data_IF_543067419997
#
_entry.id   IF_543067419997
#
_cell.length_a   1.000
_cell.length_b   1.000
_cell.length_c   1.000
_cell.angle_alpha   90.00
_cell.angle_beta   90.00
_cell.angle_gamma   90.00
#
_symmetry.space_group_name_H-M   'P 1'
#
loop_
_entity.id
_entity.type
_entity.pdbx_description
1 polymer ?
#
# COMPACT_ATOMS: atom_id res chain seq x y z
N UNK A 1 10.94 58.42 -25.47
CA UNK A 1 9.56 58.38 -24.56
C UNK A 1 8.85 57.50 -25.29
N UNK A 2 8.35 57.33 -26.21
CA UNK A 2 7.35 56.44 -26.74
C UNK A 2 7.82 55.00 -26.32
N UNK A 3 8.93 55.01 -26.82
CA UNK A 3 9.51 53.40 -26.87
C UNK A 3 9.63 52.75 -25.39
N UNK A 4 10.00 53.63 -24.90
CA UNK A 4 9.76 53.37 -22.96
C UNK A 4 8.71 53.36 -22.47
N UNK A 5 7.44 53.81 -23.18
CA UNK A 5 6.61 53.88 -22.30
C UNK A 5 5.73 52.44 -22.78
N UNK A 6 5.81 51.80 -23.68
CA UNK A 6 5.29 50.95 -24.70
C UNK A 6 6.05 49.90 -23.75
N UNK A 7 7.07 49.82 -23.15
CA UNK A 7 7.98 48.70 -22.65
C UNK A 7 7.20 48.73 -21.34
N UNK A 8 7.15 49.61 -20.61
CA UNK A 8 6.21 49.73 -19.47
C UNK A 8 4.92 48.79 -19.13
N UNK A 9 4.49 49.09 -20.29
CA UNK A 9 3.02 48.66 -20.48
C UNK A 9 3.09 47.29 -20.48
N UNK A 10 3.85 47.12 -21.66
CA UNK A 10 4.41 45.62 -21.44
C UNK A 10 4.48 44.96 -20.07
N UNK A 11 5.13 45.32 -19.24
CA UNK A 11 5.59 45.15 -18.54
C UNK A 11 4.40 44.97 -17.33
N UNK A 12 3.87 45.86 -17.30
CA UNK A 12 2.31 45.77 -16.47
C UNK A 12 1.59 44.70 -16.71
N UNK A 13 1.23 44.59 -18.33
CA UNK A 13 0.19 43.75 -18.57
C UNK A 13 0.86 42.10 -17.86
N UNK A 14 2.25 41.88 -18.25
CA UNK A 14 2.50 40.54 -17.90
C UNK A 14 2.16 40.77 -16.82
N UNK A 15 2.60 41.71 -15.52
CA UNK A 15 2.51 41.83 -14.28
C UNK A 15 1.22 40.96 -13.46
N UNK A 16 0.39 41.92 -14.72
CA UNK A 16 -1.41 41.62 -14.71
C UNK A 16 -1.75 40.62 -14.88
N UNK A 17 -1.42 39.71 -15.87
CA UNK A 17 -1.74 38.13 -16.26
C UNK A 17 -1.29 36.89 -14.66
N UNK A 18 -1.48 37.41 -13.50
CA UNK A 18 -1.35 36.70 -12.37
C UNK A 18 -2.19 35.44 -12.11
N UNK A 19 -1.43 34.55 -12.24
CA UNK A 19 -2.08 32.88 -12.58
C UNK A 19 -3.69 33.17 -11.63
N UNK A 20 -5.31 32.86 -11.76
CA UNK A 20 -6.21 32.67 -10.99
C UNK A 20 -5.30 31.43 -10.27
N UNK A 21 -4.48 31.52 -9.79
CA UNK A 21 -4.38 30.89 -8.52
C UNK A 21 -5.57 30.47 -7.23
N UNK A 22 -6.43 29.64 -7.36
CA UNK A 22 -7.26 28.85 -6.50
C UNK A 22 -6.72 29.59 -5.39
N UNK A 23 -7.16 30.60 -4.37
CA UNK A 23 -6.60 31.17 -3.08
C UNK A 23 -7.05 29.49 -2.19
N UNK A 24 -6.23 29.58 -1.25
CA UNK A 24 -5.95 28.84 -0.41
C UNK A 24 -7.21 28.26 0.72
N UNK A 25 -7.83 29.25 1.10
CA UNK A 25 -9.00 29.26 1.62
C UNK A 25 -10.28 28.59 0.63
N UNK A 26 -10.01 28.62 -0.35
CA UNK A 26 -11.61 28.08 -1.44
C UNK A 26 -11.13 26.89 -2.01
N UNK A 27 -10.28 25.86 -1.30
CA UNK A 27 -10.36 24.84 -1.19
C UNK A 27 -10.17 24.16 0.08
N UNK A 28 -10.95 23.12 -0.52
CA UNK A 28 -11.57 21.74 0.70
C UNK A 28 -10.43 20.78 0.99
N UNK A 29 -9.67 20.56 2.04
CA UNK A 29 -8.60 20.35 2.34
C UNK A 29 -9.68 18.25 2.31
N UNK A 30 -9.01 17.59 2.26
CA UNK A 30 -9.61 16.61 2.34
C UNK A 30 -8.40 15.07 2.88
N UNK A 31 -8.88 14.84 4.05
CA UNK A 31 -8.00 13.66 5.18
C UNK A 31 -8.78 12.65 4.66
N UNK A 32 -9.70 11.54 4.15
CA UNK A 32 -9.96 10.90 3.34
C UNK A 32 -11.00 10.82 2.38
N UNK A 33 -11.04 9.89 1.50
CA UNK A 33 -11.93 9.41 0.27
C UNK A 33 -12.29 8.48 0.16
N UNK A 34 -13.88 7.70 0.49
CA UNK A 34 -14.28 6.90 0.09
C UNK A 34 -14.51 6.30 -0.95
N UNK A 35 -14.33 5.23 -1.41
CA UNK A 35 -15.46 4.98 -2.86
C UNK A 35 -15.97 3.74 -3.22
N UNK A 36 -16.85 3.93 -3.55
CA UNK A 36 -18.20 2.98 -3.46
C UNK A 36 -18.91 3.27 -4.88
N UNK A 37 -20.18 1.65 -5.09
CA UNK A 37 -20.68 1.64 -6.32
C UNK A 37 -19.77 2.03 -7.50
N UNK A 38 -19.03 1.15 -8.15
CA UNK A 38 -17.98 1.40 -9.21
C UNK A 38 -18.91 1.51 -10.61
N UNK A 39 -19.95 1.33 -10.95
CA UNK A 39 -20.92 1.37 -11.66
C UNK A 39 -21.39 2.69 -11.74
N UNK A 40 -21.58 3.52 -10.76
CA UNK A 40 -22.21 4.72 -11.12
C UNK A 40 -21.67 4.91 -9.63
N UNK A 41 -20.25 5.90 -9.76
CA UNK A 41 -19.64 6.08 -8.69
C UNK A 41 -20.24 7.07 -8.05
N UNK A 42 -19.76 6.72 -6.70
CA UNK A 42 -19.97 7.34 -5.58
C UNK A 42 -19.00 7.57 -4.06
N UNK A 43 -18.85 9.17 -4.20
CA UNK A 43 -17.70 9.46 -3.22
C UNK A 43 -18.02 10.20 -2.27
N UNK A 44 -17.37 9.35 -0.94
CA UNK A 44 -17.66 9.71 0.21
C UNK A 44 -16.42 10.82 0.81
N UNK A 45 -16.35 12.46 1.05
CA UNK A 45 -15.42 12.62 1.46
C UNK A 45 -15.43 13.23 2.97
N UNK A 46 -14.17 13.40 4.27
CA UNK A 46 -13.99 14.11 4.68
C UNK A 46 -12.72 14.54 5.08
N UNK A 47 -12.95 16.16 5.56
CA UNK A 47 -12.50 16.95 5.81
C UNK A 47 -11.42 17.08 6.74
N UNK A 48 -10.34 17.47 7.08
CA UNK A 48 -9.35 17.54 7.55
C UNK A 48 -10.07 19.06 9.02
N UNK A 49 -10.39 19.12 8.61
CA UNK A 49 -11.48 20.11 9.68
C UNK A 49 -12.80 20.20 10.20
N UNK A 50 -13.23 19.23 11.11
CA UNK A 50 -14.08 18.72 11.91
C UNK A 50 -15.06 20.43 11.47
N UNK A 51 -15.17 20.99 11.37
CA UNK A 51 -16.37 22.36 11.35
C UNK A 51 -16.76 22.02 9.63
N UNK A 52 -15.89 21.58 8.95
CA UNK A 52 -16.64 21.53 7.58
C UNK A 52 -17.29 20.33 7.23
N UNK A 53 -18.57 20.60 6.90
CA UNK A 53 -18.87 19.10 6.35
C UNK A 53 -18.60 17.91 5.54
N UNK A 54 -18.91 16.71 6.23
CA UNK A 54 -19.00 15.69 5.32
C UNK A 54 -19.30 15.62 3.54
N UNK A 55 -19.30 15.92 2.74
CA UNK A 55 -19.22 16.13 1.32
C UNK A 55 -19.26 14.63 0.91
N UNK A 56 -20.98 14.33 0.03
CA UNK A 56 -20.80 13.41 -0.86
C UNK A 56 -21.13 13.68 -2.34
N UNK A 57 -20.64 12.81 -3.31
CA UNK A 57 -20.94 13.19 -4.86
C UNK A 57 -21.35 11.84 -5.12
N UNK A 58 -21.94 11.76 -6.38
CA UNK A 58 -22.55 10.49 -7.18
C UNK A 58 -22.34 11.22 -8.86
N UNK A 59 -21.86 10.13 -9.76
CA UNK A 59 -21.76 10.46 -11.35
C UNK A 59 -21.17 9.25 -12.21
N UNK A 60 -22.07 9.57 -13.39
CA UNK A 60 -21.49 8.54 -14.03
C UNK A 60 -19.95 7.76 -14.41
N UNK A 61 -19.10 8.52 -13.92
CA UNK A 61 -17.93 8.87 -13.57
C UNK A 61 -17.18 9.07 -12.36
N UNK A 62 -16.04 8.49 -11.85
CA UNK A 62 -15.51 9.38 -11.00
C UNK A 62 -14.98 10.81 -10.93
N UNK A 63 -14.69 11.36 -11.98
CA UNK A 63 -14.89 12.78 -12.22
C UNK A 63 -16.01 13.51 -11.78
N UNK A 64 -16.97 12.96 -12.84
CA UNK A 64 -18.34 13.76 -12.83
C UNK A 64 -18.76 13.39 -11.09
N UNK A 65 -18.55 12.07 -10.21
CA UNK A 65 -18.77 12.23 -8.73
C UNK A 65 -18.03 13.14 -8.25
N UNK A 66 -16.59 12.87 -7.93
CA UNK A 66 -16.10 14.21 -7.34
C UNK A 66 -16.14 15.59 -7.46
N UNK A 67 -16.75 16.22 -8.72
CA UNK A 67 -16.93 17.83 -9.24
C UNK A 67 -18.78 17.45 -8.58
N UNK A 68 -19.68 16.05 -8.73
CA UNK A 68 -21.14 16.59 -8.01
C UNK A 68 -21.05 16.78 -6.18
N UNK A 69 -19.75 16.74 -5.59
CA UNK A 69 -19.14 16.34 -4.58
C UNK A 69 -18.91 18.42 -3.89
N UNK A 70 -18.06 18.86 -5.22
CA UNK A 70 -18.12 20.40 -4.90
C UNK A 70 -19.00 20.80 -4.72
N UNK A 71 -20.05 20.46 -5.45
CA UNK A 71 -21.49 21.71 -5.21
C UNK A 71 -21.73 21.70 -3.66
N UNK A 72 -22.46 21.00 -3.16
CA UNK A 72 -22.47 20.98 -1.60
C UNK A 72 -21.41 21.60 -0.57
N UNK A 73 -20.01 20.94 -1.10
CA UNK A 73 -19.09 22.06 -0.59
C UNK A 73 -18.92 23.24 -0.53
N UNK A 74 -19.27 23.67 -1.66
CA UNK A 74 -19.02 25.82 -2.26
C UNK A 74 -17.73 25.77 -2.06
N UNK A 75 -16.64 24.51 -2.34
CA UNK A 75 -14.68 24.90 -2.36
C UNK A 75 -14.71 23.53 -3.42
N UNK A 76 -13.56 23.80 -4.35
CA UNK A 76 -12.58 22.95 -4.80
C UNK A 76 -12.03 21.94 -4.01
N UNK A 77 -12.34 20.46 -4.71
CA UNK A 77 -11.62 19.70 -3.81
C UNK A 77 -10.00 19.05 -4.02
N UNK A 78 -9.04 19.30 -2.92
CA UNK A 78 -7.86 19.26 -3.01
C UNK A 78 -7.51 17.81 -2.11
N UNK A 79 -6.89 16.66 -3.28
CA UNK A 79 -6.80 15.51 -2.74
C UNK A 79 -5.21 15.39 -2.36
N UNK A 80 -4.28 16.29 -2.87
CA UNK A 80 -3.01 16.52 -2.72
C UNK A 80 -2.35 15.93 -1.34
N UNK A 81 -2.96 16.08 -0.04
CA UNK A 81 -3.17 16.10 1.56
C UNK A 81 -3.74 14.75 1.52
N UNK A 82 -4.40 13.67 0.55
CA UNK A 82 -5.56 12.92 1.21
C UNK A 82 -4.69 11.60 1.65
N UNK A 83 -4.50 11.21 3.22
CA UNK A 83 -3.89 10.16 3.90
C UNK A 83 -4.49 8.72 3.82
N UNK A 84 -5.95 8.98 3.63
CA UNK A 84 -6.68 7.72 3.68
C UNK A 84 -7.24 7.43 1.93
N UNK A 85 -7.43 6.51 1.54
CA UNK A 85 -8.17 5.78 0.11
C UNK A 85 -8.95 4.89 0.60
N UNK A 86 -10.49 4.82 0.67
CA UNK A 86 -11.26 3.63 1.10
C UNK A 86 -11.90 3.37 0.04
N UNK A 87 -11.75 1.90 -0.33
CA UNK A 87 -12.52 1.38 -1.80
C UNK A 87 -13.53 0.31 -0.77
N UNK A 88 -14.72 0.26 -1.69
CA UNK A 88 -15.74 -0.81 -1.20
C UNK A 88 -15.73 -1.53 -2.56
N UNK A 89 -15.27 -1.47 -3.60
CA UNK A 89 -14.99 -2.21 -4.88
C UNK A 89 -13.22 -2.18 -5.19
N UNK A 90 -13.35 -4.00 -5.06
CA UNK A 90 -12.30 -4.02 -6.47
C UNK A 90 -11.76 -2.84 -7.01
N UNK A 91 -12.64 -3.36 -7.77
CA UNK A 91 -12.21 -2.92 -9.41
C UNK A 91 -11.78 -1.00 -9.56
N UNK A 92 -12.20 -0.28 -8.68
CA UNK A 92 -11.39 0.77 -8.12
C UNK A 92 -9.88 0.84 -8.24
N UNK A 93 -9.04 -0.30 -8.05
CA UNK A 93 -7.99 -0.28 -8.04
C UNK A 93 -7.60 -0.03 -9.37
N UNK A 94 -8.78 -0.07 -10.73
CA UNK A 94 -7.87 0.03 -11.91
C UNK A 94 -7.57 1.50 -12.11
N UNK A 95 -8.34 2.36 -11.04
CA UNK A 95 -8.60 3.85 -11.31
C UNK A 95 -7.59 4.96 -10.98
N UNK A 96 -7.07 4.21 -10.12
CA UNK A 96 -6.18 4.44 -8.84
C UNK A 96 -4.48 5.37 -9.85
N UNK A 97 -4.01 4.81 -11.08
CA UNK A 97 -3.08 5.76 -11.66
C UNK A 97 -3.80 6.93 -12.44
N UNK A 98 -5.21 6.45 -12.75
CA UNK A 98 -5.79 7.87 -13.65
C UNK A 98 -6.25 9.03 -11.82
N UNK A 99 -6.66 8.51 -10.84
CA UNK A 99 -6.61 9.47 -9.79
C UNK A 99 -5.52 10.05 -9.45
N UNK A 100 -4.01 9.37 -9.40
CA UNK A 100 -2.86 9.77 -9.01
C UNK A 100 -2.38 11.07 -9.69
N UNK A 101 -2.60 10.83 -11.36
CA UNK A 101 -2.27 11.67 -12.66
C UNK A 101 -3.31 12.84 -12.61
N UNK A 102 -4.53 12.57 -12.74
CA UNK A 102 -5.52 13.91 -12.09
C UNK A 102 -5.25 15.08 -11.22
N UNK A 103 -5.52 13.98 -9.77
CA UNK A 103 -5.76 14.82 -8.80
C UNK A 103 -4.34 14.87 -7.88
N UNK A 104 -3.43 14.17 -8.26
CA UNK A 104 -2.12 14.31 -7.61
C UNK A 104 -1.56 14.12 -6.62
N UNK A 105 -2.30 13.01 -5.61
CA UNK A 105 -2.26 12.21 -4.61
C UNK A 105 -1.02 11.97 -4.11
N UNK A 106 -1.28 11.78 -2.54
CA UNK A 106 0.11 11.59 -2.42
C UNK A 106 0.69 10.11 -2.56
N UNK A 107 1.73 10.29 -2.64
CA UNK A 107 1.92 8.90 -2.96
C UNK A 107 2.49 8.17 -1.85
N UNK A 108 2.05 8.69 -0.30
CA UNK A 108 2.30 8.15 0.68
C UNK A 108 0.70 7.88 1.72
N UNK A 109 -0.08 7.96 0.80
CA UNK A 109 -1.85 7.83 0.80
C UNK A 109 -1.62 6.62 1.44
N UNK A 110 -2.59 6.08 2.16
CA UNK A 110 -2.94 4.59 2.83
C UNK A 110 -4.42 4.49 2.01
N UNK A 111 -3.90 2.76 1.15
CA UNK A 111 -5.44 2.49 0.57
C UNK A 111 -5.61 0.86 1.99
N UNK A 112 -7.17 1.13 2.12
CA UNK A 112 -7.43 0.23 2.88
C UNK A 112 -9.25 -0.18 1.89
N UNK A 113 -8.89 -1.10 2.13
CA UNK A 113 -10.37 -2.37 1.34
C UNK A 113 -11.57 -2.16 2.95
N UNK A 114 -12.75 -1.93 2.57
CA UNK A 114 -13.75 -1.92 3.05
C UNK A 114 -15.22 -2.43 2.82
N UNK A 115 -15.64 -3.42 3.39
CA UNK A 115 -17.37 -3.68 2.50
C UNK A 115 -18.25 -2.76 3.46
N UNK A 116 -17.62 -1.89 3.89
CA UNK A 116 -18.98 -0.94 4.56
C UNK A 116 -18.40 0.11 5.08
N UNK A 117 -19.48 0.98 4.73
CA UNK A 117 -18.70 2.80 4.68
C UNK A 117 -18.44 3.23 5.61
N UNK A 118 -17.64 4.22 5.57
CA UNK A 118 -16.76 5.18 6.86
C UNK A 118 -17.42 6.03 7.04
N UNK A 119 -18.48 6.34 6.63
CA UNK A 119 -19.86 7.50 7.30
C UNK A 119 -19.83 7.56 8.82
N UNK A 120 -19.82 6.51 9.56
CA UNK A 120 -20.10 6.92 11.22
C UNK A 120 -19.03 6.46 11.76
N UNK A 121 -17.85 6.56 10.89
CA UNK A 121 -16.27 6.13 11.55
C UNK A 121 -15.21 7.24 11.80
N UNK A 122 -15.01 7.35 13.12
CA UNK A 122 -13.80 8.52 12.76
C UNK A 122 -12.72 8.28 11.84
N UNK A 123 -12.32 8.88 10.86
CA UNK A 123 -11.45 8.14 9.86
C UNK A 123 -10.28 8.57 10.51
N UNK A 124 -9.54 9.71 11.62
CA UNK A 124 -8.44 9.95 11.82
C UNK A 124 -8.35 8.87 12.88
N UNK A 125 -9.24 8.41 13.80
CA UNK A 125 -8.37 7.53 14.52
C UNK A 125 -8.48 5.80 13.92
N UNK A 126 -9.20 5.44 12.89
CA UNK A 126 -8.87 4.56 11.52
C UNK A 126 -7.90 5.10 10.99
N UNK A 127 -7.58 6.02 10.71
CA UNK A 127 -5.78 5.80 10.02
C UNK A 127 -5.00 5.69 11.17
N UNK A 128 -4.67 6.37 12.64
CA UNK A 128 -3.72 5.90 13.61
C UNK A 128 -3.97 4.55 13.66
N UNK A 129 -4.73 3.87 13.83
CA UNK A 129 -4.91 2.58 14.26
C UNK A 129 -4.30 1.51 13.47
N UNK A 130 -4.44 2.48 11.84
CA UNK A 130 -4.06 1.28 10.63
C UNK A 130 -2.12 1.28 10.70
N UNK A 131 -1.89 2.49 10.83
CA UNK A 131 -0.11 3.52 11.19
C UNK A 131 -0.04 2.72 12.01
N UNK A 132 -0.33 2.29 13.29
CA UNK A 132 -0.04 1.57 14.53
C UNK A 132 0.39 -0.04 14.29
N UNK A 133 -0.79 -0.38 13.86
CA UNK A 133 -0.28 -1.94 13.43
C UNK A 133 0.78 -1.95 12.47
N UNK A 134 0.99 -1.07 11.11
CA UNK A 134 2.42 -1.14 10.92
C UNK A 134 3.19 -0.81 11.45
N UNK A 135 3.43 -0.09 12.21
CA UNK A 135 4.92 0.84 13.10
C UNK A 135 4.56 -0.26 13.86
N UNK A 136 3.96 -1.03 14.63
CA UNK A 136 4.54 -2.21 15.53
C UNK A 136 4.88 -3.78 14.60
N UNK A 137 4.69 -3.90 13.43
CA UNK A 137 4.94 -4.94 12.25
C UNK A 137 3.75 -5.82 12.53
N UNK A 138 3.05 -5.50 12.68
CA UNK A 138 2.06 -6.36 12.73
C UNK A 138 1.33 -6.87 11.54
N UNK A 139 1.59 -5.93 10.51
CA UNK A 139 0.91 -5.83 9.18
C UNK A 139 2.13 -5.11 8.62
N UNK A 140 1.99 -5.55 7.18
CA UNK A 140 3.08 -5.06 6.33
C UNK A 140 2.68 -3.49 5.92
N UNK A 141 4.03 -2.58 5.67
CA UNK A 141 3.31 -1.37 5.69
C UNK A 141 2.85 -1.31 4.09
N UNK A 142 1.69 -0.46 4.21
CA UNK A 142 1.07 -0.66 2.50
C UNK A 142 1.14 1.15 2.28
N UNK A 143 1.28 1.62 0.90
CA UNK A 143 0.69 2.73 0.77
C UNK A 143 0.25 2.72 -0.96
N UNK A 144 0.14 4.04 -1.40
CA UNK A 144 -0.41 3.71 -2.69
C UNK A 144 0.71 3.87 -3.64
N UNK A 145 2.13 4.22 -3.75
CA UNK A 145 2.96 3.99 -4.31
C UNK A 145 3.51 2.74 -3.85
N UNK A 146 3.40 1.82 -3.26
CA UNK A 146 3.74 0.42 -2.54
C UNK A 146 2.68 -0.12 -3.66
N UNK A 147 1.31 -0.43 -3.81
CA UNK A 147 0.13 -0.76 -4.41
C UNK A 147 0.62 -0.78 -6.02
N UNK A 148 0.68 0.62 -6.20
CA UNK A 148 1.07 0.60 -7.71
C UNK A 148 2.47 -0.10 -8.22
N UNK A 149 3.26 -0.18 -7.39
CA UNK A 149 4.29 -0.56 -7.92
C UNK A 149 4.10 -2.56 -7.77
N UNK A 150 3.73 -2.89 -7.42
CA UNK A 150 3.10 -3.83 -7.06
C UNK A 150 1.49 -4.26 -8.23
N UNK A 151 1.16 -3.91 -8.50
CA UNK A 151 0.20 -3.56 -9.78
C UNK A 151 1.01 -3.61 -10.87
N UNK A 152 1.94 -2.57 -10.80
CA UNK A 152 2.55 -2.71 -12.24
C UNK A 152 3.75 -4.18 -12.87
N UNK A 153 3.48 -5.06 -11.73
CA UNK A 153 4.57 -6.12 -11.55
C UNK A 153 3.97 -6.96 -12.65
N UNK A 154 4.34 -8.30 -13.25
CA UNK A 154 3.54 -9.17 -14.11
C UNK A 154 2.60 -9.86 -13.64
N UNK A 155 2.33 -9.91 -12.25
CA UNK A 155 1.55 -10.67 -11.70
C UNK A 155 -0.28 -9.91 -11.68
N UNK A 156 0.34 -8.47 -11.45
CA UNK A 156 -0.92 -7.22 -11.57
C UNK A 156 -1.45 -7.54 -10.16
N UNK A 157 -1.43 -8.01 -9.24
CA UNK A 157 -1.70 -8.35 -7.65
C UNK A 157 -1.58 -7.22 -6.83
N UNK A 158 -2.26 -6.88 -6.08
CA UNK A 158 -2.09 -5.90 -4.60
C UNK A 158 -2.16 -6.66 -3.60
N UNK A 159 -1.36 -6.08 -3.01
CA UNK A 159 -1.75 -6.48 -1.12
C UNK A 159 -1.93 -5.25 -0.57
N UNK A 160 -3.49 -5.34 -0.29
CA UNK A 160 -4.21 -4.26 0.39
C UNK A 160 -4.24 -4.51 1.79
N UNK A 161 -4.45 -3.89 3.10
CA UNK A 161 -4.79 -3.98 4.16
C UNK A 161 -6.45 -3.84 3.97
N UNK A 162 -7.53 -4.72 5.27
CA UNK A 162 -8.88 -5.16 5.20
C UNK A 162 -9.63 -4.95 6.16
N UNK A 163 -10.39 -4.31 6.40
CA UNK A 163 -11.01 -3.74 7.50
C UNK A 163 -11.84 -4.75 7.74
N UNK A 164 -11.50 -4.90 9.23
CA UNK A 164 -12.68 -6.43 9.93
C UNK A 164 -13.03 -6.03 10.94
N UNK A 165 -14.10 -6.94 11.73
CA UNK A 165 -14.69 -5.88 12.86
C UNK A 165 -14.24 -5.68 13.97
N UNK A 166 -13.03 -6.34 14.08
CA UNK A 166 -11.88 -5.31 15.54
C UNK A 166 -10.73 -5.43 15.12
N UNK A 167 -10.11 -4.59 13.70
CA UNK A 167 -8.59 -4.18 13.55
C UNK A 167 -8.82 -4.36 12.01
N UNK A 168 -7.53 -5.12 11.57
CA UNK A 168 -7.40 -5.00 10.09
C UNK A 168 -6.69 -6.32 10.18
N UNK A 169 -7.28 -7.08 8.11
CA UNK A 169 -6.29 -8.02 8.32
C UNK A 169 -5.77 -7.63 6.52
N UNK A 170 -4.64 -8.47 6.28
CA UNK A 170 -4.41 -8.26 4.64
C UNK A 170 -5.25 -9.28 3.88
N UNK A 171 -5.30 -8.68 2.45
CA UNK A 171 -6.14 -9.65 1.11
C UNK A 171 -4.78 -9.15 0.24
N UNK A 172 -4.98 -10.49 -0.81
CA UNK A 172 -4.19 -10.16 -2.12
C UNK A 172 -5.53 -9.87 -3.00
N UNK A 173 -5.57 -8.36 -3.93
CA UNK A 173 -6.26 -8.36 -4.66
C UNK A 173 -6.15 -8.30 -6.38
N UNK A 174 -6.59 -9.12 -7.10
CA UNK A 174 -6.16 -9.23 -8.39
C UNK A 174 -6.47 -7.99 -9.10
N UNK A 175 -6.35 -7.92 -10.85
CA UNK A 175 -6.58 -6.82 -12.00
C UNK A 175 -8.60 -7.31 -12.07
N UNK A 176 -8.71 -8.66 -12.38
CA UNK A 176 -10.13 -8.80 -12.36
C UNK A 176 -11.65 -8.66 -10.87
N UNK A 177 -10.59 -7.90 -10.10
CA UNK A 177 -11.15 -7.94 -8.85
C UNK A 177 -11.48 -9.06 -7.67
N UNK A 178 -10.73 -10.07 -7.99
CA UNK A 178 -10.76 -11.30 -7.32
C UNK A 178 -10.27 -11.13 -5.97
N UNK A 179 -10.60 -11.24 -4.65
CA UNK A 179 -9.58 -11.25 -3.44
C UNK A 179 -9.30 -12.57 -3.07
N UNK A 180 -8.63 -12.60 -2.23
CA UNK A 180 -7.88 -13.71 -1.59
C UNK A 180 -7.42 -12.83 0.16
N UNK A 181 -8.01 -13.44 1.07
CA UNK A 181 -7.61 -13.11 2.91
C UNK A 181 -6.50 -13.78 2.92
N UNK A 182 -5.51 -13.37 3.83
CA UNK A 182 -4.66 -14.14 4.00
C UNK A 182 -4.43 -14.61 5.76
N UNK A 183 -3.53 -15.66 5.89
CA UNK A 183 -3.75 -15.89 7.42
C UNK A 183 -2.81 -15.07 8.38
N UNK A 184 -3.11 -15.23 9.81
CA UNK A 184 -1.95 -14.00 10.14
C UNK A 184 -0.69 -14.68 10.22
N UNK A 185 -0.23 -15.40 10.08
CA UNK A 185 1.26 -16.52 9.63
C UNK A 185 1.61 -15.73 8.27
N UNK A 186 0.70 -15.75 7.69
CA UNK A 186 1.42 -15.22 6.03
C UNK A 186 1.20 -13.57 6.37
N UNK A 187 0.44 -12.66 7.09
CA UNK A 187 0.59 -11.26 7.25
C UNK A 187 1.80 -11.39 7.83
N UNK A 188 2.19 -12.13 9.37
CA UNK A 188 3.67 -11.67 10.22
C UNK A 188 4.60 -12.10 8.83
N UNK A 189 4.96 -13.07 8.05
CA UNK A 189 5.87 -13.71 7.56
C UNK A 189 6.10 -12.93 6.39
N UNK A 190 5.22 -11.95 5.66
CA UNK A 190 5.00 -10.44 4.99
C UNK A 190 5.79 -9.84 5.82
N UNK A 191 5.45 -9.30 6.94
CA UNK A 191 6.66 -8.06 7.95
C UNK A 191 8.00 -8.33 7.54
N UNK A 192 8.32 -9.98 7.84
CA UNK A 192 10.10 -9.94 7.47
C UNK A 192 10.32 -10.49 6.26
N UNK A 193 9.50 -10.89 5.04
CA UNK A 193 10.15 -10.83 3.80
C UNK A 193 9.84 -10.20 2.91
N UNK A 194 9.12 -8.87 3.70
CA UNK A 194 8.88 -7.34 2.69
C UNK A 194 10.49 -6.52 2.92
N UNK A 195 10.76 -6.95 4.32
CA UNK A 195 12.17 -6.21 4.76
C UNK A 195 12.05 -4.70 5.21
N UNK A 196 10.88 -4.15 5.83
CA UNK A 196 10.53 -2.87 5.41
C UNK A 196 9.97 -2.34 6.68
N UNK A 197 9.19 -3.39 7.37
CA UNK A 197 8.89 -2.94 8.81
C UNK A 197 8.44 -4.11 9.39
N UNK A 198 9.65 -4.29 10.79
CA UNK A 198 9.93 -5.33 12.02
C UNK A 198 9.06 -5.15 12.77
N UNK A 199 8.73 -6.13 13.42
CA UNK A 199 7.66 -6.47 14.82
C UNK A 199 9.12 -5.86 15.68
N UNK A 200 8.92 -5.13 16.82
CA UNK A 200 9.69 -4.83 18.01
C UNK A 200 9.64 -5.58 19.07
N UNK A 201 8.69 -6.78 18.49
CA UNK A 201 8.17 -7.57 19.92
C UNK A 201 7.41 -8.91 19.07
N UNK A 202 8.12 -9.83 19.48
CA UNK A 202 7.41 -11.18 18.95
C UNK A 202 7.25 -11.96 20.18
N UNK A 203 5.81 -12.37 20.39
CA UNK A 203 5.27 -13.59 21.17
C UNK A 203 5.20 -14.81 20.86
N UNK A 204 6.19 -15.37 21.84
CA UNK A 204 6.85 -16.78 21.57
C UNK A 204 6.11 -17.64 22.12
N UNK A 205 5.40 -18.73 21.61
CA UNK A 205 4.89 -20.31 22.89
C UNK A 205 5.97 -20.95 22.74
N UNK A 206 6.65 -21.57 23.87
CA UNK A 206 7.55 -22.63 23.76
C UNK A 206 7.48 -23.17 25.43
N UNK A 207 7.20 -24.92 24.97
CA UNK A 207 7.29 -25.82 25.79
C UNK A 207 5.85 -25.48 26.42
N UNK A 208 4.58 -24.98 25.91
CA UNK A 208 3.37 -24.19 26.80
C UNK A 208 4.05 -22.88 27.85
N UNK A 209 5.21 -22.07 27.90
CA UNK A 209 5.73 -21.12 28.28
C UNK A 209 5.78 -19.91 27.27
N UNK A 210 4.72 -18.87 27.92
CA UNK A 210 4.63 -17.46 27.09
C UNK A 210 5.83 -17.06 27.35
N UNK A 211 6.96 -16.59 26.01
CA UNK A 211 7.88 -15.60 26.18
C UNK A 211 7.63 -14.50 25.35
N UNK A 212 8.60 -13.60 25.15
CA UNK A 212 8.77 -12.28 24.46
C UNK A 212 10.03 -12.43 23.91
N UNK A 213 10.50 -11.86 22.13
CA UNK A 213 11.62 -11.72 21.85
C UNK A 213 11.89 -10.34 21.89
N UNK A 214 12.45 -9.53 22.50
CA UNK A 214 12.94 -7.72 21.82
C UNK A 214 14.02 -7.77 20.68
N UNK A 215 12.88 -7.17 19.63
CA UNK A 215 13.98 -6.72 18.30
C UNK A 215 14.23 -5.50 18.71
N UNK A 216 16.04 -5.50 18.72
CA UNK A 216 16.09 -3.73 18.16
C UNK A 216 16.56 -3.72 16.84
N UNK A 217 17.07 -4.52 16.14
CA UNK A 217 17.18 -4.71 14.63
C UNK A 217 17.20 -5.50 13.63
N UNK A 218 16.06 -5.32 12.68
CA UNK A 218 16.15 -6.32 11.59
C UNK A 218 16.68 -6.26 10.38
N UNK A 219 17.16 -6.67 8.90
CA UNK A 219 17.35 -7.13 7.93
C UNK A 219 17.26 -8.37 7.14
N UNK A 220 16.55 -7.98 5.69
CA UNK A 220 16.06 -9.03 4.86
C UNK A 220 16.79 -8.77 3.86
N UNK A 221 17.43 -9.75 2.95
CA UNK A 221 18.34 -9.85 1.90
C UNK A 221 18.11 -10.64 1.17
N UNK A 222 17.99 -10.61 -0.52
CA UNK A 222 17.48 -11.69 -1.17
C UNK A 222 18.58 -12.18 -2.24
N UNK A 223 18.79 -13.59 -2.33
CA UNK A 223 20.09 -13.73 -3.53
C UNK A 223 19.02 -14.75 -4.24
N UNK A 224 19.46 -14.52 -6.00
CA UNK A 224 18.76 -15.87 -6.39
C UNK A 224 19.84 -16.10 -7.18
N UNK A 225 19.79 -18.00 -7.44
CA UNK A 225 20.35 -18.41 -8.76
C UNK A 225 19.47 -19.84 -9.43
N UNK A 226 20.34 -20.11 -10.95
CA UNK A 226 19.55 -20.97 -11.12
C UNK A 226 20.07 -22.24 -10.93
N UNK A 227 19.55 -23.64 -10.53
CA UNK A 227 19.84 -24.78 -10.74
C UNK A 227 19.24 -25.27 -11.25
N UNK A 228 19.41 -26.16 -12.30
CA UNK A 228 18.71 -27.34 -12.94
C UNK A 228 17.29 -26.25 -13.98
N UNK A 229 17.60 -25.13 -14.15
CA UNK A 229 16.69 -24.55 -14.87
C UNK A 229 15.67 -23.93 -13.25
N UNK A 230 15.36 -24.37 -12.81
CA UNK A 230 14.89 -23.83 -11.82
C UNK A 230 15.27 -22.76 -10.66
N UNK A 231 14.81 -21.52 -10.52
CA UNK A 231 15.06 -20.12 -9.71
C UNK A 231 15.41 -20.46 -8.15
N UNK A 232 16.13 -20.73 -7.46
CA UNK A 232 16.44 -21.03 -5.89
C UNK A 232 16.48 -19.14 -5.74
N UNK A 233 16.00 -19.24 -4.56
CA UNK A 233 15.77 -18.08 -3.74
C UNK A 233 16.66 -17.95 -2.62
N UNK A 234 17.37 -17.49 -1.83
CA UNK A 234 17.80 -17.50 -0.52
C UNK A 234 17.11 -16.33 0.24
N UNK A 235 16.68 -16.49 1.16
CA UNK A 235 15.79 -15.19 2.29
C UNK A 235 16.85 -15.38 3.12
N UNK A 236 17.79 -14.21 3.26
CA UNK A 236 18.55 -14.41 4.45
C UNK A 236 18.15 -13.25 5.57
N UNK A 237 17.49 -13.39 6.62
CA UNK A 237 16.93 -12.58 7.54
C UNK A 237 17.74 -12.81 8.63
N UNK A 238 18.29 -11.26 9.08
CA UNK A 238 19.46 -11.25 10.41
C UNK A 238 18.69 -10.07 10.86
N UNK A 239 18.56 -10.76 12.67
CA UNK A 239 17.85 -10.02 13.58
C UNK A 239 19.07 -9.89 14.78
N UNK A 240 18.94 -8.40 15.56
CA UNK A 240 19.41 -8.44 16.85
C UNK A 240 18.52 -8.40 17.92
N UNK A 241 18.37 -9.01 19.02
CA UNK A 241 17.92 -8.65 19.89
C UNK A 241 17.67 -9.61 21.43
N UNK A 242 16.98 -10.09 22.19
CA UNK A 242 16.74 -10.78 23.64
C UNK A 242 15.68 -11.48 23.58
N UNK A 243 16.04 -12.24 24.24
CA UNK A 243 14.79 -13.45 24.09
C UNK A 243 15.17 -14.88 23.75
N UNK A 244 14.15 -15.93 23.71
CA UNK A 244 14.68 -17.08 23.18
C UNK A 244 14.67 -17.17 21.37
N UNK A 245 15.89 -17.42 21.13
CA UNK A 245 16.26 -17.72 20.00
C UNK A 245 16.18 -18.70 18.58
N UNK A 246 15.76 -20.02 20.01
CA UNK A 246 15.22 -21.40 19.11
C UNK A 246 13.52 -20.97 18.62
N UNK A 247 13.11 -20.78 19.75
CA UNK A 247 11.56 -20.45 19.36
C UNK A 247 10.89 -19.23 18.56
N UNK A 248 11.69 -18.28 18.51
CA UNK A 248 11.96 -17.15 17.45
C UNK A 248 12.26 -17.95 15.75
N UNK A 249 13.51 -18.66 15.81
CA UNK A 249 13.59 -19.35 14.32
C UNK A 249 12.76 -19.92 13.82
N UNK A 250 12.31 -20.93 14.60
CA UNK A 250 10.69 -21.94 14.22
C UNK A 250 9.67 -20.85 14.18
N UNK A 251 9.02 -19.99 14.77
CA UNK A 251 8.11 -18.80 14.21
C UNK A 251 8.42 -18.11 12.93
N UNK A 252 9.65 -18.02 12.92
CA UNK A 252 10.11 -16.91 11.60
C UNK A 252 9.93 -17.92 10.49
N UNK A 253 10.39 -19.27 10.29
CA UNK A 253 10.29 -20.31 9.45
C UNK A 253 8.82 -20.69 9.27
N UNK A 254 7.85 -20.79 9.97
CA UNK A 254 6.28 -21.09 9.72
C UNK A 254 5.48 -19.82 9.11
N UNK A 255 6.07 -18.58 9.43
CA UNK A 255 5.42 -17.44 8.99
C UNK A 255 5.66 -16.90 7.61
N UNK A 256 7.16 -16.98 7.46
CA UNK A 256 7.86 -17.03 6.07
C UNK A 256 7.08 -18.01 5.00
N UNK A 257 7.11 -19.57 5.53
CA UNK A 257 6.91 -20.41 4.87
C UNK A 257 4.90 -20.45 4.51
N UNK A 258 4.30 -19.82 5.20
CA UNK A 258 2.69 -19.26 4.92
C UNK A 258 2.91 -18.29 3.91
N UNK A 259 3.90 -17.23 4.51
CA UNK A 259 3.76 -16.06 3.37
C UNK A 259 4.20 -16.40 1.82
N UNK A 260 4.91 -17.19 1.45
CA UNK A 260 5.32 -17.21 0.32
C UNK A 260 4.28 -18.93 -0.05
N UNK A 261 3.84 -19.66 0.37
CA UNK A 261 2.45 -20.23 0.16
C UNK A 261 1.32 -19.90 -0.31
N UNK A 262 0.98 -18.73 0.51
CA UNK A 262 -0.02 -18.44 0.49
C UNK A 262 -0.36 -16.94 -0.61
N UNK A 263 0.97 -16.40 -0.71
CA UNK A 263 1.27 -15.45 -2.03
C UNK A 263 1.28 -15.68 -3.16
N UNK A 264 2.83 -16.63 -3.08
CA UNK A 264 3.45 -16.82 -4.17
C UNK A 264 2.76 -18.03 -5.00
N UNK A 265 2.75 -18.87 -4.00
CA UNK A 265 2.21 -20.65 -4.60
C UNK A 265 0.82 -20.44 -5.06
N UNK A 266 0.43 -20.63 -4.45
CA UNK A 266 -1.06 -20.64 -4.29
C UNK A 266 -1.97 -18.94 -5.35
N UNK A 267 -1.51 -18.25 -5.34
CA UNK A 267 -1.84 -16.83 -5.78
C UNK A 267 -1.16 -16.40 -6.95
N UNK A 268 -0.15 -16.76 -6.97
CA UNK A 268 1.01 -15.92 -8.49
C UNK A 268 1.12 -14.70 -7.90
N UNK A 269 1.64 -14.06 -6.55
CA UNK A 269 1.16 -12.70 -6.02
C UNK A 269 2.61 -12.58 -5.78
N UNK A 270 3.21 -11.66 -6.51
CA UNK A 270 4.17 -10.89 -5.99
C UNK A 270 4.86 -9.67 -5.30
N UNK A 271 4.17 -10.04 -4.02
CA UNK A 271 4.14 -9.27 -3.20
C UNK A 271 5.25 -8.48 -2.45
N UNK A 272 6.53 -9.38 -2.90
CA UNK A 272 7.78 -9.26 -2.04
C UNK A 272 8.81 -9.09 -3.15
N UNK A 273 8.57 -8.07 -4.24
CA UNK A 273 9.52 -7.70 -5.15
C UNK A 273 11.08 -8.74 -6.01
N UNK A 274 9.65 -9.91 -5.77
CA UNK A 274 10.73 -11.23 -6.25
C UNK A 274 11.03 -11.20 -8.06
N UNK A 275 10.68 -10.54 -8.63
CA UNK A 275 10.42 -10.14 -9.83
C UNK A 275 11.55 -9.01 -10.33
N UNK A 276 11.45 -8.42 -9.06
CA UNK A 276 13.06 -7.71 -9.75
C UNK A 276 14.44 -8.24 -8.77
N UNK A 277 14.02 -9.15 -8.14
CA UNK A 277 15.70 -9.96 -7.47
C UNK A 277 15.61 -10.94 -8.46
N UNK A 278 14.99 -11.77 -9.63
CA UNK A 278 15.17 -12.39 -10.40
C UNK A 278 15.40 -12.02 -11.68
N UNK A 279 15.22 -11.14 -12.00
CA UNK A 279 15.46 -9.90 -13.13
C UNK A 279 16.81 -9.60 -12.99
N UNK A 280 16.96 -9.51 -11.88
CA UNK A 280 18.77 -9.18 -11.88
C UNK A 280 19.88 -10.07 -11.41
N UNK A 281 19.11 -11.07 -11.16
CA UNK A 281 20.17 -12.23 -10.63
C UNK A 281 20.50 -13.34 -11.41
N UNK A 282 18.96 -13.76 -11.74
CA UNK A 282 18.77 -14.88 -12.88
C UNK A 282 18.52 -14.61 -14.59
N UNK A 283 18.68 -13.24 -14.69
CA UNK A 283 18.26 -12.74 -16.05
C UNK A 283 17.93 -13.52 -17.60
N UNK A 284 18.75 -14.66 -17.14
CA UNK A 284 18.83 -15.38 -18.55
C UNK A 284 17.83 -16.22 -18.43
N UNK A 285 17.62 -17.09 -17.29
CA UNK A 285 16.32 -17.55 -16.86
C UNK A 285 15.06 -16.86 -17.18
N UNK A 286 14.91 -15.55 -16.85
CA UNK A 286 14.06 -14.92 -16.37
C UNK A 286 13.56 -14.39 -18.03
N UNK A 287 14.48 -14.72 -19.24
CA UNK A 287 13.85 -13.75 -20.31
C UNK A 287 13.85 -15.21 -21.48
N UNK A 288 14.06 -16.74 -20.87
CA UNK A 288 13.22 -17.77 -21.50
C UNK A 288 12.27 -18.29 -20.57
N UNK A 289 11.64 -17.95 -19.97
CA UNK A 289 10.59 -18.07 -19.15
C UNK A 289 9.44 -17.18 -18.91
N UNK A 290 7.95 -17.54 -18.81
CA UNK A 290 7.26 -16.29 -18.50
C UNK A 290 7.16 -16.11 -17.14
N UNK A 291 6.94 -15.19 -16.58
CA UNK A 291 6.74 -14.63 -15.16
C UNK A 291 5.77 -15.77 -14.31
N UNK A 292 5.20 -15.96 -14.81
CA UNK A 292 3.98 -16.91 -14.14
C UNK A 292 4.56 -18.40 -13.62
N UNK A 293 4.97 -18.86 -15.01
CA UNK A 293 5.70 -20.11 -15.02
C UNK A 293 6.92 -20.05 -14.24
N UNK A 294 7.39 -18.55 -13.73
CA UNK A 294 9.03 -18.99 -12.68
C UNK A 294 8.24 -18.86 -11.44
N UNK A 295 7.33 -18.22 -11.19
CA UNK A 295 6.60 -18.74 -10.23
C UNK A 295 5.70 -19.11 -9.29
N UNK A 296 5.55 -20.52 -10.10
CA UNK A 296 4.68 -21.50 -9.79
C UNK A 296 6.06 -22.73 -9.45
N UNK A 297 7.60 -22.19 -9.86
CA UNK A 297 9.05 -23.51 -10.08
C UNK A 297 9.66 -23.13 -8.83
N UNK A 298 9.69 -21.49 -8.61
CA UNK A 298 10.68 -20.84 -7.42
C UNK A 298 10.61 -21.83 -6.12
N UNK A 299 12.19 -21.89 -6.11
CA UNK A 299 12.26 -22.47 -4.77
C UNK A 299 12.41 -21.35 -3.44
N UNK A 300 12.26 -21.32 -2.36
CA UNK A 300 12.61 -20.78 -1.71
C UNK A 300 13.89 -21.51 -0.52
N UNK A 301 14.75 -20.56 0.24
CA UNK A 301 15.86 -21.65 1.06
C UNK A 301 16.02 -20.31 2.47
N UNK A 302 15.72 -20.73 3.57
CA UNK A 302 15.99 -19.27 4.41
C UNK A 302 17.00 -19.68 5.33
N UNK A 303 17.67 -18.51 5.80
CA UNK A 303 18.78 -18.24 6.63
C UNK A 303 18.31 -17.01 7.25
N UNK A 304 18.27 -17.88 8.63
CA UNK A 304 18.27 -16.77 10.01
C UNK A 304 19.40 -16.57 10.80
N UNK A 305 19.95 -15.49 10.75
CA UNK A 305 20.54 -15.20 12.16
C UNK A 305 20.14 -14.46 13.07
N UNK A 306 20.35 -15.10 13.98
CA UNK A 306 19.59 -14.41 15.07
C UNK A 306 20.77 -14.10 16.24
N UNK A 307 21.39 -12.53 17.05
CA UNK A 307 22.28 -12.08 17.43
C UNK A 307 21.90 -11.56 18.74
N UNK A 308 22.05 -11.44 19.63
CA UNK A 308 22.14 -10.74 21.48
C UNK A 308 22.34 -9.72 20.74
#
# INVERSE_FOLDING_TARGET
>A
MKKSLLSLLLCLSLCCSGCSATQVKDRLYLQSLELSNYRYPTVQLHAFQSEEADCSGSGSTLSAALESAEIPAGKSLFLGHLELLALQEPKFLQQLPDLLQQYRLSSGCKLLYTTRSLAAVNTETLLESLKQEEQNGRMPKTDLLSILKERCNSSETALLPFRITNGFSMMLMDSDGSTQTLSNDAIQGLCWLRGNNYPKRVSLSADGQASDFLITSASTKYTALTANGIPIVTVSISIHGTGNAVALRERLETACEAAERETIQQNQADVIELEACLRQQCYKLYQEQDWNSLLRTVQFQHEFTILP
#
